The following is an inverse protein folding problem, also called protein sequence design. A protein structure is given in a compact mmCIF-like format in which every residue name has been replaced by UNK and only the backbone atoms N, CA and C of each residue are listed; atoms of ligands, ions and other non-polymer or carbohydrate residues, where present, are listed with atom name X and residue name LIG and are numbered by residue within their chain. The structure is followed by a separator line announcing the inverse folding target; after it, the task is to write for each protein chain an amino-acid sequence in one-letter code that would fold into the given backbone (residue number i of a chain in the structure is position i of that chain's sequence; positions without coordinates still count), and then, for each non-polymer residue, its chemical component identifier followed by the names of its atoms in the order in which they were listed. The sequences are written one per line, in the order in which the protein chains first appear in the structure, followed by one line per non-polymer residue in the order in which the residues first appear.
data_IF_842896083221
#
_entry.id   IF_842896083221
#
_cell.length_a   1.000
_cell.length_b   1.000
_cell.length_c   1.000
_cell.angle_alpha   90.00
_cell.angle_beta   90.00
_cell.angle_gamma   90.00
#
_symmetry.space_group_name_H-M   'P 1'
#
loop_
_entity.id
_entity.type
_entity.pdbx_description
1 polymer ?
#
# COMPACT_ATOMS: atom_id res chain seq x y z
N UNK A 1 25.83 -15.21 -8.89
CA UNK A 1 25.68 -14.54 -9.48
C UNK A 1 23.80 -14.08 -9.22
N UNK A 2 23.46 -12.87 -8.84
CA UNK A 2 22.08 -12.69 -8.48
C UNK A 2 21.18 -12.75 -10.47
N UNK A 3 20.67 -13.86 -10.41
CA UNK A 3 19.60 -13.59 -12.29
C UNK A 3 17.88 -14.05 -11.34
N UNK A 4 17.38 -13.17 -12.44
CA UNK A 4 16.07 -13.39 -12.55
C UNK A 4 15.29 -14.60 -13.89
N UNK A 5 16.54 -15.20 -13.95
CA UNK A 5 16.63 -16.52 -15.08
C UNK A 5 15.61 -17.39 -14.27
N UNK A 6 14.06 -17.90 -14.65
CA UNK A 6 13.46 -19.10 -13.73
C UNK A 6 14.41 -20.18 -13.77
N UNK A 7 13.96 -20.84 -12.41
CA UNK A 7 14.34 -22.07 -11.82
C UNK A 7 13.65 -23.06 -13.08
N UNK A 8 14.27 -24.38 -13.16
CA UNK A 8 13.70 -25.27 -14.15
C UNK A 8 13.54 -26.38 -13.08
N UNK A 9 12.65 -27.21 -13.73
CA UNK A 9 12.28 -28.68 -12.62
C UNK A 9 11.03 -28.49 -11.77
N UNK A 10 11.08 -29.83 -10.88
CA UNK A 10 10.19 -29.57 -9.35
C UNK A 10 11.00 -28.48 -7.93
N UNK A 11 10.41 -28.07 -7.36
CA UNK A 11 11.45 -27.04 -6.04
C UNK A 11 11.94 -28.12 -5.73
N UNK A 12 11.59 -29.58 -5.48
CA UNK A 12 11.92 -30.11 -4.31
C UNK A 12 11.63 -29.63 -2.58
N UNK A 13 12.00 -30.51 -1.67
CA UNK A 13 12.03 -30.32 -0.02
C UNK A 13 12.23 -28.56 0.07
N UNK A 14 13.47 -28.43 -0.12
CA UNK A 14 13.88 -27.09 0.07
C UNK A 14 13.52 -26.06 -0.60
N UNK A 15 12.98 -25.37 -1.86
CA UNK A 15 12.55 -24.59 -2.46
C UNK A 15 11.27 -24.35 -1.98
N UNK A 16 11.05 -25.50 -2.34
CA UNK A 16 9.18 -25.45 -1.86
C UNK A 16 9.20 -24.93 -0.07
N UNK A 17 9.92 -25.04 1.04
CA UNK A 17 10.03 -24.69 2.03
C UNK A 17 10.23 -23.35 2.37
N UNK A 18 11.49 -22.91 1.33
CA UNK A 18 11.64 -21.64 1.79
C UNK A 18 10.59 -21.16 1.02
N UNK A 19 9.66 -21.05 -0.30
CA UNK A 19 8.83 -20.65 -0.91
C UNK A 19 7.98 -20.08 0.28
N UNK A 20 7.03 -21.18 0.31
CA UNK A 20 5.78 -21.27 1.50
C UNK A 20 6.23 -20.88 3.28
N UNK A 21 7.96 -20.85 3.23
CA UNK A 21 7.98 -19.50 4.49
C UNK A 21 7.61 -18.39 4.25
N UNK A 22 8.26 -17.76 2.89
CA UNK A 22 8.60 -16.31 2.73
C UNK A 22 6.81 -15.51 2.74
N UNK A 23 6.59 -16.59 1.89
CA UNK A 23 5.11 -15.85 1.20
C UNK A 23 3.76 -16.59 1.78
N UNK A 24 4.01 -17.28 3.04
CA UNK A 24 2.33 -17.56 3.63
C UNK A 24 2.76 -17.95 5.14
N UNK A 25 1.68 -18.01 5.88
CA UNK A 25 1.47 -17.97 7.29
C UNK A 25 1.61 -19.02 8.24
N UNK A 26 1.35 -20.50 7.13
CA UNK A 26 0.70 -21.34 7.84
C UNK A 26 1.75 -23.04 7.22
N UNK A 27 2.36 -22.23 6.60
CA UNK A 27 3.60 -23.54 6.03
C UNK A 27 3.60 -24.91 6.69
N UNK A 28 3.67 -26.08 6.37
CA UNK A 28 3.75 -27.22 7.70
C UNK A 28 4.30 -28.37 6.59
N UNK A 29 4.87 -29.47 7.21
CA UNK A 29 5.33 -30.91 6.48
C UNK A 29 4.58 -30.97 5.05
N UNK A 30 3.34 -31.13 5.28
CA UNK A 30 2.33 -31.85 4.27
C UNK A 30 2.69 -31.17 3.16
N UNK A 31 2.18 -29.62 3.45
CA UNK A 31 1.99 -28.43 2.20
C UNK A 31 3.42 -28.75 1.79
N UNK A 32 4.49 -28.86 2.29
CA UNK A 32 5.95 -28.57 1.63
C UNK A 32 6.00 -29.76 0.67
N UNK A 33 5.76 -30.46 1.24
CA UNK A 33 5.59 -32.29 0.31
C UNK A 33 4.86 -31.89 -0.75
N UNK A 34 3.97 -31.49 -1.00
CA UNK A 34 2.81 -31.08 -1.83
C UNK A 34 3.89 -30.03 -2.94
N UNK A 35 4.26 -28.86 -2.47
CA UNK A 35 4.83 -28.21 -3.25
C UNK A 35 5.93 -28.57 -3.82
N UNK A 36 6.96 -29.31 -3.35
CA UNK A 36 7.69 -29.93 -3.73
C UNK A 36 8.12 -30.71 -5.11
N UNK A 37 6.88 -31.37 -5.48
CA UNK A 37 6.30 -32.25 -6.13
C UNK A 37 5.67 -31.00 -7.30
N UNK A 38 5.66 -30.01 -7.68
CA UNK A 38 5.25 -28.75 -8.33
C UNK A 38 6.61 -28.25 -9.16
N UNK A 39 6.45 -27.91 -10.05
CA UNK A 39 7.35 -26.69 -10.12
C UNK A 39 7.13 -25.55 -9.89
N UNK A 40 7.72 -24.24 -10.12
CA UNK A 40 7.67 -23.03 -9.88
C UNK A 40 6.44 -22.24 -9.88
N UNK A 41 6.16 -22.55 -11.39
CA UNK A 41 4.94 -21.98 -11.89
C UNK A 41 3.59 -22.15 -11.24
N UNK A 42 3.79 -23.78 -11.48
CA UNK A 42 2.25 -24.16 -10.88
C UNK A 42 2.21 -24.14 -9.26
N UNK A 43 3.19 -23.87 -8.49
CA UNK A 43 3.39 -23.47 -6.90
C UNK A 43 2.81 -22.24 -7.07
N UNK A 44 3.00 -20.92 -7.73
CA UNK A 44 2.75 -19.70 -7.75
C UNK A 44 1.29 -19.81 -8.48
N UNK A 45 1.00 -20.47 -9.55
CA UNK A 45 -0.89 -20.51 -10.01
C UNK A 45 -1.78 -20.92 -8.44
N UNK A 46 -1.01 -21.95 -7.84
CA UNK A 46 -1.53 -22.05 -6.41
C UNK A 46 -1.67 -21.56 -5.33
N UNK A 47 -0.53 -20.16 -5.28
CA UNK A 47 -0.09 -19.35 -3.98
C UNK A 47 -1.07 -18.40 -4.45
N UNK A 48 -1.12 -17.53 -5.79
CA UNK A 48 -1.91 -16.33 -5.90
C UNK A 48 -3.41 -17.30 -6.31
N UNK A 49 -3.93 -18.12 -5.99
CA UNK A 49 -5.32 -18.48 -6.46
C UNK A 49 -6.24 -17.12 -5.04
N UNK A 50 -7.59 -16.90 -5.78
CA UNK A 50 -8.68 -16.04 -5.66
C UNK A 50 -9.52 -16.87 -4.16
N UNK A 51 -8.85 -16.15 -3.37
CA UNK A 51 -9.50 -16.22 -2.10
C UNK A 51 -10.90 -15.65 -1.80
N UNK A 52 -12.08 -16.35 -0.70
CA UNK A 52 -13.52 -15.87 -0.41
C UNK A 52 -12.66 -14.38 0.43
N UNK A 53 -13.90 -13.44 0.25
CA UNK A 53 -13.78 -12.60 1.51
C UNK A 53 -14.03 -13.17 2.30
N UNK A 54 -13.12 -12.72 3.80
CA UNK A 54 -13.26 -12.56 5.18
C UNK A 54 -14.36 -12.29 6.09
N UNK A 55 -15.17 -12.99 6.37
CA UNK A 55 -16.57 -12.31 7.27
C UNK A 55 -16.10 -11.69 8.08
N UNK A 56 -16.27 -10.15 8.72
CA UNK A 56 -15.98 -8.80 8.97
C UNK A 56 -16.21 -10.02 10.66
N UNK A 57 -15.56 -9.41 11.68
CA UNK A 57 -15.34 -9.18 12.92
C UNK A 57 -16.86 -8.98 13.42
N UNK A 58 -16.54 -10.04 14.51
CA UNK A 58 -18.00 -9.89 15.46
C UNK A 58 -18.03 -9.21 16.88
N UNK A 59 -18.76 -8.32 17.40
CA UNK A 59 -18.63 -7.75 18.72
C UNK A 59 -19.46 -8.76 19.82
N UNK A 60 -19.01 -9.66 20.70
CA UNK A 60 -19.14 -10.49 21.73
C UNK A 60 -20.50 -9.81 22.40
N UNK A 61 -20.64 -8.51 22.45
CA UNK A 61 -21.72 -8.26 22.92
C UNK A 61 -23.07 -8.01 22.57
N UNK A 62 -23.22 -8.09 21.18
CA UNK A 62 -24.19 -8.14 20.47
C UNK A 62 -24.49 -8.72 19.46
N UNK A 63 -23.46 -9.93 19.22
CA UNK A 63 -23.32 -10.79 18.30
C UNK A 63 -23.42 -10.71 16.85
N UNK A 64 -23.01 -9.40 16.26
CA UNK A 64 -23.36 -8.75 15.65
C UNK A 64 -21.83 -8.08 14.85
N UNK A 65 -21.73 -7.77 13.76
CA UNK A 65 -20.38 -6.82 13.00
C UNK A 65 -21.06 -5.30 13.44
N UNK A 66 -19.67 -4.67 14.21
CA UNK A 66 -20.11 -3.07 14.10
C UNK A 66 -19.66 -2.41 13.26
N UNK A 67 -19.24 -2.71 11.85
CA UNK A 67 -18.45 -2.06 11.14
C UNK A 67 -19.76 -1.23 9.76
N UNK A 68 -21.01 -1.78 9.77
CA UNK A 68 -21.96 -1.34 9.10
C UNK A 68 -23.24 -1.55 9.35
N UNK A 69 -24.11 -0.71 10.01
CA UNK A 69 -23.60 0.78 10.06
C UNK A 69 -22.45 1.20 11.05
N UNK A 70 -22.11 2.24 11.11
CA UNK A 70 -20.91 2.61 12.15
C UNK A 70 -21.14 2.33 13.80
N UNK A 71 -20.59 1.85 14.54
CA UNK A 71 -20.82 1.55 15.77
C UNK A 71 -21.30 2.51 16.48
N UNK A 72 -22.83 1.55 17.57
CA UNK A 72 -23.65 2.48 18.11
C UNK A 72 -22.87 2.38 19.52
N UNK A 73 -22.32 3.54 20.05
CA UNK A 73 -21.74 3.39 21.06
C UNK A 73 -22.67 3.43 22.27
N UNK A 74 -23.66 3.20 22.24
CA UNK A 74 -24.69 2.60 23.12
C UNK A 74 -25.31 0.70 22.95
N UNK A 75 -24.61 0.78 21.85
CA UNK A 75 -25.57 -0.60 21.59
C UNK A 75 -23.76 -1.50 22.06
N UNK A 76 -23.09 -0.90 20.73
CA UNK A 76 -21.60 -1.79 20.45
C UNK A 76 -20.61 -1.67 22.30
N UNK A 77 -19.79 -2.64 22.02
CA UNK A 77 -18.35 -2.43 22.72
C UNK A 77 -18.24 -1.18 22.56
N UNK A 78 -17.27 -0.56 23.42
CA UNK A 78 -16.34 0.95 23.55
C UNK A 78 -15.16 0.57 22.50
N UNK A 79 -14.81 1.62 21.53
CA UNK A 79 -13.60 1.27 20.42
C UNK A 79 -12.49 0.28 20.77
N UNK A 80 -12.12 0.70 22.11
CA UNK A 80 -10.76 0.30 22.69
C UNK A 80 -11.00 -1.40 22.80
N UNK A 81 -12.47 -1.89 23.26
CA UNK A 81 -12.15 -3.22 23.18
C UNK A 81 -12.47 -4.02 21.67
N UNK A 82 -12.93 -3.04 21.09
CA UNK A 82 -13.47 -3.51 19.25
C UNK A 82 -12.25 -3.83 18.43
N UNK A 83 -11.20 -2.89 18.64
CA UNK A 83 -9.75 -3.20 18.82
C UNK A 83 -9.07 -4.44 19.13
N UNK A 84 -9.06 -5.08 20.29
CA UNK A 84 -8.99 -6.23 20.58
C UNK A 84 -9.70 -7.43 20.17
N UNK A 85 -10.79 -7.28 19.40
CA UNK A 85 -11.91 -8.19 18.58
C UNK A 85 -11.38 -8.38 17.33
N UNK A 86 -10.71 -6.89 16.84
CA UNK A 86 -9.95 -6.88 15.28
C UNK A 86 -8.64 -7.44 15.31
N UNK A 87 -8.16 -7.26 16.00
CA UNK A 87 -6.21 -7.44 16.58
C UNK A 87 -6.88 -9.16 16.04
N UNK A 88 -7.47 -9.97 16.88
CA UNK A 88 -7.79 -11.54 16.89
C UNK A 88 -8.28 -11.94 15.92
N UNK A 89 -9.14 -11.05 15.13
CA UNK A 89 -9.78 -11.70 13.81
C UNK A 89 -8.88 -11.58 12.84
N UNK A 90 -8.17 -10.55 12.85
CA UNK A 90 -7.03 -10.26 12.02
C UNK A 90 -5.92 -11.30 11.88
N UNK A 91 -5.45 -11.70 12.54
CA UNK A 91 -4.60 -12.66 13.40
C UNK A 91 -4.99 -14.41 13.22
N UNK A 92 -6.25 -14.18 13.35
CA UNK A 92 -6.90 -15.56 12.98
C UNK A 92 -7.46 -15.54 11.37
N UNK A 93 -7.64 -14.72 10.68
CA UNK A 93 -7.67 -14.64 9.00
C UNK A 93 -6.47 -14.96 8.32
N UNK A 94 -5.25 -14.30 8.85
CA UNK A 94 -3.38 -14.82 8.78
C UNK A 94 -3.57 -16.43 8.95
N UNK A 95 -3.59 -16.60 10.19
CA UNK A 95 -3.48 -18.01 10.81
C UNK A 95 -4.40 -18.65 9.98
N UNK A 96 -5.55 -19.16 9.16
CA UNK A 96 -6.24 -19.67 7.90
C UNK A 96 -6.57 -19.77 6.42
N UNK A 97 -5.36 -18.58 6.82
CA UNK A 97 -4.82 -18.35 4.81
C UNK A 97 -4.75 -19.29 4.30
N UNK A 98 -4.20 -20.71 4.87
CA UNK A 98 -3.48 -21.50 3.89
C UNK A 98 -2.31 -21.22 2.79
N UNK A 99 -2.16 -21.46 2.32
CA UNK A 99 -1.32 -21.91 1.35
C UNK A 99 -1.34 -20.50 0.45
N UNK A 100 -1.58 -19.34 0.70
CA UNK A 100 -1.91 -18.10 -0.57
C UNK A 100 -1.01 -17.36 -0.07
N UNK A 101 -0.70 -16.47 -0.97
CA UNK A 101 -0.02 -15.33 -0.51
C UNK A 101 -0.90 -13.75 -0.21
N UNK A 102 -2.12 -13.71 -0.54
CA UNK A 102 -2.98 -12.89 -0.12
C UNK A 102 -2.29 -11.67 1.15
N UNK A 103 -2.60 -12.95 2.21
CA UNK A 103 -2.31 -12.04 3.84
C UNK A 103 -0.97 -11.56 3.62
N UNK A 104 -0.27 -12.26 3.48
CA UNK A 104 1.32 -11.86 3.37
C UNK A 104 1.64 -10.15 2.36
N UNK A 105 0.93 -10.22 1.56
CA UNK A 105 0.82 -9.25 0.55
C UNK A 105 0.10 -7.95 1.83
N UNK A 106 -1.32 -8.38 2.15
CA UNK A 106 -1.72 -7.40 3.07
C UNK A 106 -1.51 -7.03 4.23
N UNK A 107 -0.54 -7.73 5.11
CA UNK A 107 0.80 -7.25 5.37
C UNK A 107 2.18 -6.57 5.16
N UNK A 108 2.34 -6.97 4.31
CA UNK A 108 3.40 -5.88 3.89
C UNK A 108 2.85 -4.44 3.68
N UNK A 109 1.53 -4.53 3.15
CA UNK A 109 0.82 -3.32 2.23
C UNK A 109 0.30 -2.32 4.23
N UNK A 110 -0.03 -2.97 4.97
CA UNK A 110 0.17 -2.88 6.27
C UNK A 110 0.95 -1.90 6.82
N UNK A 111 2.64 -2.67 6.95
CA UNK A 111 3.41 -2.64 7.02
C UNK A 111 4.25 -0.71 6.02
N UNK A 112 3.76 -1.05 5.04
CA UNK A 112 3.82 -0.07 3.82
C UNK A 112 3.44 1.22 4.25
N UNK A 113 1.92 1.24 4.96
CA UNK A 113 1.10 2.46 4.46
C UNK A 113 0.62 2.51 6.31
N UNK A 114 1.37 2.22 7.32
CA UNK A 114 1.03 2.87 8.65
C UNK A 114 -0.12 3.56 9.40
N UNK A 115 -0.65 3.16 10.25
CA UNK A 115 -1.65 3.81 11.16
C UNK A 115 -1.45 3.84 12.44
N UNK A 116 -1.39 4.20 13.84
CA UNK A 116 -1.38 4.57 14.69
C UNK A 116 -2.91 4.40 15.64
N UNK A 117 -3.31 3.57 16.49
CA UNK A 117 -4.36 3.01 16.98
C UNK A 117 -4.74 4.53 18.20
N UNK A 118 -3.72 4.93 18.43
CA UNK A 118 -3.99 5.95 19.23
C UNK A 118 -4.30 7.12 18.64
N UNK A 119 -4.09 7.66 17.91
CA UNK A 119 -4.27 8.53 16.70
C UNK A 119 -5.57 8.23 15.94
N UNK A 120 -5.96 7.55 14.98
CA UNK A 120 -6.97 6.92 14.52
C UNK A 120 -7.97 7.07 15.38
N UNK A 121 -8.09 6.34 16.62
CA UNK A 121 -9.49 5.89 17.72
C UNK A 121 -10.25 5.57 17.23
N UNK A 122 -10.48 4.71 15.89
CA UNK A 122 -11.42 4.44 15.47
C UNK A 122 -11.61 2.87 14.20
N UNK A 123 -11.92 2.02 15.02
CA UNK A 123 -11.37 0.35 14.64
C UNK A 123 -12.16 0.20 13.32
N UNK A 124 -13.34 0.73 13.01
CA UNK A 124 -14.12 0.54 11.58
C UNK A 124 -13.17 1.26 10.15
N UNK A 125 -12.25 2.54 10.67
CA UNK A 125 -11.33 3.23 10.13
C UNK A 125 -10.07 2.21 9.57
N UNK A 126 -9.62 1.53 10.58
CA UNK A 126 -8.57 0.29 10.79
C UNK A 126 -8.92 -0.81 9.82
N UNK A 127 -10.16 -1.30 9.88
CA UNK A 127 -11.08 -2.26 9.55
C UNK A 127 -11.02 -1.87 7.79
N UNK A 128 -11.54 -0.87 7.48
CA UNK A 128 -11.88 -0.62 5.87
C UNK A 128 -10.58 -0.40 5.15
N UNK A 129 -9.44 0.06 5.68
CA UNK A 129 -8.02 0.47 5.22
C UNK A 129 -7.36 -0.83 4.86
N UNK A 130 -7.52 -1.99 6.07
CA UNK A 130 -7.54 -3.20 5.91
C UNK A 130 -8.02 -4.09 5.06
N UNK A 131 -9.31 -4.03 4.81
CA UNK A 131 -10.05 -4.26 3.39
C UNK A 131 -9.86 -3.88 1.96
N UNK A 132 -9.37 -2.33 2.13
CA UNK A 132 -8.80 -1.85 1.10
C UNK A 132 -7.19 -2.65 0.62
N UNK A 133 -6.48 -2.57 1.44
CA UNK A 133 -5.42 -3.54 1.38
C UNK A 133 -5.34 -4.89 0.70
N UNK A 134 -6.16 -5.90 1.01
CA UNK A 134 -6.89 -6.93 0.62
C UNK A 134 -7.38 -6.98 -0.79
N UNK A 135 -7.75 -6.02 -0.95
CA UNK A 135 -8.69 -5.65 -2.31
C UNK A 135 -7.50 -5.95 -3.82
N UNK A 136 -6.38 -4.99 -3.44
CA UNK A 136 -5.49 -4.73 -3.68
C UNK A 136 -3.66 -5.54 -3.56
N UNK A 137 -4.08 -6.64 -2.86
CA UNK A 137 -2.99 -7.62 -2.15
C UNK A 137 -1.98 -7.77 -3.37
N UNK A 138 -2.54 -8.20 -4.74
CA UNK A 138 -1.91 -8.53 -5.76
C UNK A 138 -2.54 -8.04 -6.86
N UNK A 139 -2.79 -6.23 -6.81
CA UNK A 139 -2.98 -5.31 -7.98
C UNK A 139 -2.66 -4.55 -8.34
N UNK A 140 -3.29 -3.64 -8.81
CA UNK A 140 -2.30 -2.15 -9.22
C UNK A 140 -1.99 -1.56 -7.80
N UNK A 141 -0.89 -1.49 -7.29
CA UNK A 141 -0.16 -0.57 -6.37
C UNK A 141 -0.42 0.92 -7.03
N UNK A 142 -0.17 1.42 -8.04
CA UNK A 142 -0.48 3.00 -8.37
C UNK A 142 -2.18 3.06 -7.76
N UNK A 143 -3.10 2.44 -8.19
CA UNK A 143 -4.57 2.26 -7.76
C UNK A 143 -4.93 2.41 -6.54
N UNK A 144 -4.13 1.55 -5.40
CA UNK A 144 -4.07 1.92 -3.91
C UNK A 144 -3.75 2.92 -3.44
N UNK A 145 -2.52 3.34 -3.71
CA UNK A 145 -2.06 4.44 -3.47
C UNK A 145 -3.30 5.78 -3.58
N UNK A 146 -3.70 5.81 -4.91
CA UNK A 146 -4.55 6.52 -5.24
C UNK A 146 -5.80 6.79 -3.34
N UNK A 147 -5.94 5.71 -3.76
CA UNK A 147 -7.47 5.04 -2.43
C UNK A 147 -6.58 5.83 -1.21
N UNK A 148 -5.64 5.06 -0.92
CA UNK A 148 -4.61 5.71 0.49
C UNK A 148 -4.93 7.04 0.59
N UNK A 149 -4.86 7.99 0.15
CA UNK A 149 -5.12 9.67 0.04
C UNK A 149 -6.38 9.61 0.37
N UNK A 150 -7.32 9.54 0.05
CA UNK A 150 -8.92 9.48 0.70
C UNK A 150 -8.65 8.50 1.89
N UNK A 151 -8.11 7.14 2.25
CA UNK A 151 -8.08 6.72 3.00
C UNK A 151 -8.64 7.20 4.60
N UNK A 152 -9.53 7.09 5.19
CA UNK A 152 -9.77 7.80 6.68
C UNK A 152 -9.02 7.57 7.78
N UNK A 153 -8.49 6.34 7.64
CA UNK A 153 -7.27 6.47 8.66
C UNK A 153 -6.26 6.60 8.65
N UNK A 154 -5.85 6.92 7.18
CA UNK A 154 -4.89 7.40 7.06
C UNK A 154 -4.76 9.13 7.17
N UNK A 155 -5.83 9.63 6.39
CA UNK A 155 -6.20 11.09 6.62
C UNK A 155 -5.97 11.58 7.97
N UNK A 156 -6.95 10.79 9.02
CA UNK A 156 -6.67 11.35 10.64
C UNK A 156 -5.22 10.77 11.02
N UNK A 157 -4.34 10.08 10.95
CA UNK A 157 -3.18 9.69 11.05
C UNK A 157 -1.63 10.69 10.67
N UNK A 158 -2.03 11.41 9.43
CA UNK A 158 -1.17 12.26 9.62
C UNK A 158 -1.45 13.68 9.35
N UNK A 159 -2.78 13.91 9.79
CA UNK A 159 -3.42 15.34 10.09
C UNK A 159 -3.72 16.04 8.96
N UNK A 160 -3.89 14.92 7.48
CA UNK A 160 -4.58 15.59 6.32
C UNK A 160 -6.13 16.00 6.48
N UNK A 161 -6.51 15.83 7.32
CA UNK A 161 -7.92 16.39 7.57
C UNK A 161 -7.94 17.79 7.52
N UNK A 162 -6.81 18.19 8.20
CA UNK A 162 -6.62 19.71 8.72
C UNK A 162 -6.03 20.59 7.61
N UNK A 163 -5.58 19.88 6.41
CA UNK A 163 -5.40 21.08 5.40
C UNK A 163 -6.32 21.08 4.51
N UNK A 164 -6.30 22.60 4.82
CA UNK A 164 -6.90 23.44 3.61
C UNK A 164 -6.27 24.76 3.44
N UNK A 165 -6.63 25.31 1.68
CA UNK A 165 -5.92 26.47 1.14
C UNK A 165 -5.45 27.46 1.62
N UNK A 166 -6.55 28.00 3.45
CA UNK A 166 -5.66 28.94 4.13
C UNK A 166 -4.98 28.53 5.30
N UNK A 167 -4.97 27.22 5.31
CA UNK A 167 -4.24 26.56 6.51
C UNK A 167 -3.55 25.45 5.82
N UNK A 168 -2.69 25.42 5.07
CA UNK A 168 -1.81 24.40 4.13
C UNK A 168 -0.99 23.27 5.19
N UNK A 169 -1.28 22.20 5.59
CA UNK A 169 -0.71 21.54 6.36
C UNK A 169 0.61 20.05 5.01
N UNK A 170 1.92 20.22 5.40
CA UNK A 170 2.63 19.77 4.11
C UNK A 170 2.86 18.30 4.83
N UNK A 171 2.35 17.51 6.00
CA UNK A 171 2.89 16.59 6.51
C UNK A 171 2.85 15.43 5.37
N UNK A 172 1.32 14.83 5.31
CA UNK A 172 1.04 13.87 4.17
C UNK A 172 1.59 13.95 2.58
N UNK A 173 1.79 15.40 2.39
CA UNK A 173 2.61 15.19 0.86
C UNK A 173 4.01 14.93 1.33
N UNK A 174 4.61 15.51 2.37
CA UNK A 174 5.77 14.74 2.89
C UNK A 174 6.26 13.39 2.82
N UNK A 175 5.47 12.54 3.65
CA UNK A 175 5.55 11.17 4.01
C UNK A 175 5.10 10.48 2.33
N UNK A 176 4.21 10.83 2.13
CA UNK A 176 3.37 10.66 0.48
C UNK A 176 4.68 10.45 -0.04
N UNK A 177 5.64 11.44 -0.51
CA UNK A 177 6.82 11.04 -1.23
C UNK A 177 8.17 10.45 -0.66
N UNK A 178 8.18 10.75 0.83
CA UNK A 178 9.45 10.14 1.54
C UNK A 178 9.26 9.01 2.04
N UNK A 179 7.94 8.32 2.16
CA UNK A 179 8.09 7.07 2.83
C UNK A 179 7.24 5.94 2.14
N UNK A 180 6.03 6.53 1.31
CA UNK A 180 5.01 5.94 0.36
C UNK A 180 5.56 5.82 -1.23
N UNK A 181 6.17 6.31 -1.81
CA UNK A 181 6.79 6.59 -3.06
C UNK A 181 8.25 6.49 -3.76
N UNK A 182 8.76 7.59 -3.90
CA UNK A 182 9.81 8.23 -4.23
C UNK A 182 11.32 7.65 -2.72
N UNK A 183 10.85 7.72 -1.93
CA UNK A 183 12.39 7.97 -0.78
C UNK A 183 12.53 8.78 -0.82
N UNK A 184 12.87 8.79 0.50
CA UNK A 184 13.84 10.31 0.71
C UNK A 184 14.94 10.64 -0.49
N UNK A 185 15.81 9.53 -0.38
CA UNK A 185 16.91 9.52 -0.84
C UNK A 185 18.00 10.12 -0.43
N UNK A 186 19.15 10.53 -0.81
CA UNK A 186 19.86 11.11 0.26
C UNK A 186 20.13 12.69 -0.21
N UNK A 187 20.39 14.13 0.52
CA UNK A 187 20.26 15.14 0.97
C UNK A 187 21.23 15.96 -0.01
N UNK A 188 20.63 16.25 -1.04
CA UNK A 188 22.06 17.07 -2.35
C UNK A 188 22.33 18.88 -1.93
N UNK A 189 21.01 18.64 -1.35
CA UNK A 189 21.27 20.74 -0.79
C UNK A 189 20.63 21.01 0.58
N UNK A 190 20.55 22.49 0.92
CA UNK A 190 19.24 22.49 1.49
C UNK A 190 17.72 22.86 0.70
N UNK A 191 16.84 21.80 1.58
CA UNK A 191 15.73 21.80 0.74
C UNK A 191 16.11 20.86 -0.57
N UNK A 192 16.65 19.84 -0.83
CA UNK A 192 16.93 19.51 -1.80
C UNK A 192 17.33 18.07 -1.85
N UNK A 193 15.96 17.08 -1.61
CA UNK A 193 16.61 15.85 -2.26
C UNK A 193 16.40 15.15 -3.40
N UNK A 194 17.36 14.45 -3.43
CA UNK A 194 18.14 13.66 -5.05
C UNK A 194 16.85 13.87 -6.22
N UNK A 195 15.43 13.28 -5.43
CA UNK A 195 14.51 13.16 -6.51
C UNK A 195 13.17 13.66 -6.00
N UNK A 196 13.36 14.57 -5.38
CA UNK A 196 12.14 15.80 -5.29
C UNK A 196 13.15 17.10 -4.16
N UNK A 197 11.93 18.03 -4.33
CA UNK A 197 12.39 19.54 -3.33
C UNK A 197 11.40 19.80 -2.15
N UNK A 198 11.79 20.64 -1.11
CA UNK A 198 10.44 20.87 -0.55
C UNK A 198 9.48 21.82 -1.23
N UNK A 199 9.99 22.57 -2.54
CA UNK A 199 8.91 23.09 -3.09
C UNK A 199 8.17 21.71 -3.34
N UNK A 200 8.44 20.63 -3.96
CA UNK A 200 7.24 19.56 -4.86
C UNK A 200 6.57 19.32 -3.15
N UNK A 201 7.49 19.05 -2.11
CA UNK A 201 5.78 18.91 -0.87
C UNK A 201 5.06 20.18 -1.10
N UNK A 202 5.46 20.83 -0.64
CA UNK A 202 4.71 22.10 -0.82
C UNK A 202 3.02 22.07 -1.67
N UNK A 203 4.12 22.08 -2.73
CA UNK A 203 3.09 22.32 -4.03
C UNK A 203 2.31 20.60 -4.41
N UNK A 204 2.38 19.73 -3.61
CA UNK A 204 1.69 18.69 -3.23
C UNK A 204 1.25 18.79 -2.25
N UNK A 205 1.21 19.42 -1.39
CA UNK A 205 0.42 19.27 -0.33
C UNK A 205 -0.81 20.49 -0.32
N UNK A 206 -0.80 21.51 -1.72
CA UNK A 206 -1.82 22.47 -1.94
C UNK A 206 -2.86 21.03 -2.37
N UNK A 207 -2.25 20.32 -3.51
CA UNK A 207 -3.07 19.06 -4.31
C UNK A 207 -4.00 18.52 -2.97
N UNK A 208 -3.40 18.29 -1.69
CA UNK A 208 -4.36 17.53 -0.43
C UNK A 208 -5.01 18.40 -0.16
N UNK A 209 -5.48 19.14 -0.34
CA UNK A 209 -6.06 20.02 0.66
C UNK A 209 -7.73 20.44 0.14
N UNK A 210 -8.59 20.15 1.34
CA UNK A 210 -10.03 20.23 1.27
C UNK A 210 -10.74 18.61 1.72
N UNK A 211 -10.12 17.66 2.18
CA UNK A 211 -10.23 16.84 2.39
C UNK A 211 -10.59 16.72 3.77
N UNK A 212 -11.96 15.82 4.28
CA UNK A 212 -12.14 15.73 5.84
C UNK A 212 -12.22 13.86 6.11
N UNK A 213 -12.43 13.67 7.48
CA UNK A 213 -12.71 12.28 7.47
C UNK A 213 -14.27 12.07 7.36
N UNK A 214 -15.02 11.19 7.03
CA UNK A 214 -15.96 10.54 6.68
C UNK A 214 -16.91 10.02 8.72
N UNK A 215 -17.03 10.74 9.04
CA UNK A 215 -17.70 9.90 10.20
C UNK A 215 -18.74 8.65 10.42
N UNK A 216 -19.41 8.69 8.95
CA UNK A 216 -20.41 8.11 9.08
C UNK A 216 -20.05 6.87 8.16
N UNK A 217 -19.40 6.64 7.41
CA UNK A 217 -18.87 5.68 6.36
C UNK A 217 -19.56 5.81 5.26
N UNK A 218 -20.16 6.65 4.96
CA UNK A 218 -21.48 6.88 3.91
C UNK A 218 -21.16 7.51 2.52
N UNK A 219 -19.87 7.83 1.99
CA UNK A 219 -19.06 8.26 1.12
C UNK A 219 -18.13 7.11 0.75
N UNK A 220 -19.12 6.37 -0.28
CA UNK A 220 -18.68 5.38 -0.88
C UNK A 220 -17.77 5.76 -2.16
N UNK A 221 -16.32 5.11 -2.03
CA UNK A 221 -15.55 5.37 -3.43
C UNK A 221 -15.92 4.24 -4.72
N UNK A 222 -16.80 4.76 -5.95
CA UNK A 222 -17.42 4.30 -6.74
C UNK A 222 -16.82 3.01 -7.20
N UNK A 223 -15.55 2.67 -7.24
CA UNK A 223 -14.55 1.82 -7.72
C UNK A 223 -14.46 0.53 -6.57
N UNK A 224 -14.65 0.89 -5.68
CA UNK A 224 -14.34 0.05 -4.70
C UNK A 224 -15.31 -0.46 -3.96
N UNK A 225 -16.20 0.39 -3.57
CA UNK A 225 -17.34 0.38 -2.79
C UNK A 225 -17.40 0.69 -1.77
N UNK A 226 -15.89 0.82 -1.06
CA UNK A 226 -15.19 1.22 0.55
C UNK A 226 -15.50 3.07 0.82
N UNK A 227 -15.78 2.80 2.28
CA UNK A 227 -15.98 4.40 2.29
C UNK A 227 -14.25 4.83 2.53
N UNK A 228 -14.59 6.20 2.39
CA UNK A 228 -13.42 7.15 1.86
C UNK A 228 -13.86 8.53 2.48
N UNK A 229 -12.53 9.60 2.58
CA UNK A 229 -12.88 10.58 3.01
C UNK A 229 -13.85 11.39 2.09
N UNK A 230 -14.40 12.51 2.70
CA UNK A 230 -15.17 13.56 1.81
C UNK A 230 -14.55 14.71 1.58
N UNK A 231 -14.71 15.43 0.45
CA UNK A 231 -14.39 16.33 0.12
C UNK A 231 -15.10 17.33 0.85
N UNK A 232 -15.01 18.51 1.28
CA UNK A 232 -15.91 19.68 1.55
C UNK A 232 -16.17 20.72 0.71
N UNK A 233 -17.90 20.56 -0.02
CA UNK A 233 -17.92 21.32 -0.99
C UNK A 233 -19.35 22.05 -0.39
N UNK A 234 -19.73 22.62 -1.24
CA UNK A 234 -21.16 23.49 -0.97
C UNK A 234 -22.10 23.08 -1.86
N UNK A 235 -23.49 23.48 -1.81
CA UNK A 235 -24.73 22.59 -2.95
C UNK A 235 -24.16 22.64 -4.52
N UNK A 236 -23.41 23.34 -4.76
CA UNK A 236 -22.58 23.55 -6.20
C UNK A 236 -21.47 22.35 -6.45
N UNK A 237 -21.65 22.00 -5.56
CA UNK A 237 -19.93 20.95 -5.28
C UNK A 237 -18.87 21.43 -5.65
N UNK A 238 -18.82 22.81 -5.12
CA UNK A 238 -17.55 23.53 -4.85
C UNK A 238 -16.33 23.40 -4.20
N UNK A 239 -15.56 22.99 -3.95
CA UNK A 239 -14.35 22.51 -3.23
C UNK A 239 -13.76 23.67 -2.36
N UNK A 240 -14.46 24.88 -1.39
CA UNK A 240 -14.32 25.92 -1.28
C UNK A 240 -12.55 25.74 -0.33
N UNK A 241 -12.55 24.36 0.45
CA UNK A 241 -10.92 24.40 0.96
C UNK A 241 -10.27 24.13 0.19
N UNK A 242 -10.60 23.36 -0.90
CA UNK A 242 -9.33 23.04 -1.81
C UNK A 242 -8.55 24.55 -2.35
N UNK A 243 -7.31 24.61 -2.88
CA UNK A 243 -6.82 25.37 -3.52
C UNK A 243 -6.83 25.42 -4.76
N UNK A 244 -7.25 26.06 -5.73
CA UNK A 244 -7.99 26.53 -6.93
C UNK A 244 -6.25 26.86 -7.93
N UNK A 245 -5.17 27.48 -7.59
CA UNK A 245 -4.00 27.73 -8.45
C UNK A 245 -3.42 26.40 -9.07
N UNK A 246 -2.55 26.79 -10.22
CA UNK A 246 -2.09 26.00 -10.45
C UNK A 246 -0.93 25.28 -9.97
N UNK A 247 -0.25 24.33 -9.63
CA UNK A 247 0.70 23.55 -9.19
C UNK A 247 1.86 22.93 -9.71
N UNK A 248 2.82 23.70 -9.49
CA UNK A 248 3.91 24.07 -11.01
C UNK A 248 5.13 22.73 -9.97
N UNK A 249 5.63 22.14 -10.22
CA UNK A 249 6.63 21.36 -9.59
C UNK A 249 8.10 21.74 -9.87
N UNK A 250 8.98 21.50 -9.08
CA UNK A 250 10.57 22.07 -9.91
C UNK A 250 10.68 21.48 -10.60
N UNK A 251 11.97 21.38 -11.10
CA UNK A 251 12.82 20.77 -12.14
C UNK A 251 13.27 19.36 -11.76
N UNK A 252 12.92 18.65 -10.32
CA UNK A 252 13.00 17.15 -10.49
C UNK A 252 11.96 16.71 -10.64
N UNK A 253 10.64 17.52 -10.93
CA UNK A 253 9.52 16.96 -11.69
C UNK A 253 9.08 17.24 -13.33
N UNK A 254 10.67 18.24 -13.86
CA UNK A 254 10.85 18.42 -14.96
C UNK A 254 9.46 19.82 -14.87
N UNK A 255 9.43 20.61 -14.10
CA UNK A 255 8.29 21.53 -14.01
C UNK A 255 6.97 21.55 -14.51
N UNK A 256 6.90 20.22 -14.35
CA UNK A 256 5.62 19.51 -15.29
C UNK A 256 4.75 20.12 -13.61
N UNK A 257 3.08 20.92 -14.44
CA UNK A 257 2.11 21.09 -13.30
C UNK A 257 0.89 20.46 -13.51
N UNK A 258 0.03 20.67 -12.24
CA UNK A 258 -1.09 19.92 -11.92
C UNK A 258 -1.96 21.32 -12.31
N UNK A 259 -3.41 21.24 -12.85
CA UNK A 259 -3.77 22.04 -13.29
C UNK A 259 -5.61 21.38 -12.63
N UNK A 260 -6.43 22.58 -12.32
CA UNK A 260 -7.34 21.84 -12.18
C UNK A 260 -8.16 21.85 -13.66
N UNK A 261 -9.23 20.52 -14.02
CA UNK A 261 -9.47 20.54 -15.36
C UNK A 261 -11.03 21.51 -15.51
N UNK A 262 -11.63 22.31 -14.40
CA UNK A 262 -12.75 22.74 -14.26
C UNK A 262 -13.33 23.70 -12.86
N UNK A 263 -13.01 25.23 -13.25
CA UNK A 263 -13.07 26.35 -12.13
C UNK A 263 -14.80 26.86 -12.26
N UNK A 264 -15.51 27.53 -10.92
CA UNK A 264 -16.72 27.66 -10.78
C UNK A 264 -16.76 28.91 -9.93
N UNK A 265 -16.73 30.08 -10.44
CA UNK A 265 -16.29 30.97 -9.61
C UNK A 265 -15.88 30.95 -8.41
N UNK A 266 -14.14 30.53 -9.16
CA UNK A 266 -13.16 30.82 -8.51
C UNK A 266 -12.78 29.31 -7.50
N UNK A 267 -13.64 28.02 -7.41
CA UNK A 267 -13.65 27.17 -6.63
C UNK A 267 -13.02 26.11 -7.31
N UNK A 268 -12.44 24.84 -7.66
CA UNK A 268 -12.46 23.86 -8.09
C UNK A 268 -13.78 22.76 -8.10
N UNK A 269 -14.06 22.28 -8.73
CA UNK A 269 -15.49 21.04 -8.66
C UNK A 269 -14.91 20.26 -7.93
N UNK A 270 -15.69 19.19 -7.60
CA UNK A 270 -15.66 18.12 -6.85
C UNK A 270 -14.74 16.95 -7.66
N UNK A 271 -15.11 16.98 -8.48
CA UNK A 271 -14.64 16.21 -9.68
C UNK A 271 -12.67 16.20 -10.34
N UNK A 272 -12.70 18.01 -10.47
CA UNK A 272 -11.93 18.72 -11.03
C UNK A 272 -10.58 18.09 -9.69
N UNK A 273 -11.19 18.15 -8.56
CA UNK A 273 -9.94 18.01 -7.53
C UNK A 273 -9.68 16.48 -7.42
N UNK A 274 -10.49 15.32 -7.49
CA UNK A 274 -10.35 14.22 -7.76
C UNK A 274 -9.12 13.90 -9.44
N UNK A 275 -9.60 14.31 -10.50
CA UNK A 275 -8.57 14.67 -11.28
C UNK A 275 -7.10 15.06 -11.04
N UNK A 276 -7.27 16.45 -10.35
CA UNK A 276 -5.78 16.56 -9.94
C UNK A 276 -5.05 15.88 -9.28
N UNK A 277 -5.76 14.88 -8.28
CA UNK A 277 -4.95 13.97 -7.34
C UNK A 277 -4.28 12.82 -8.48
N UNK A 278 -5.19 12.23 -9.75
CA UNK A 278 -4.82 11.20 -10.48
C UNK A 278 -3.84 12.42 -11.17
N UNK A 279 -2.98 13.38 -12.20
CA UNK A 279 -2.25 13.81 -12.46
C UNK A 279 -1.07 14.09 -11.36
N UNK A 280 -1.12 14.19 -10.40
CA UNK A 280 -0.15 14.54 -9.43
C UNK A 280 0.63 12.73 -8.82
N UNK A 281 -0.75 12.55 -8.56
CA UNK A 281 0.01 10.84 -8.72
C UNK A 281 0.50 10.32 -10.00
N UNK A 282 0.24 10.12 -11.00
CA UNK A 282 1.19 9.68 -12.53
C UNK A 282 2.32 10.84 -12.32
N UNK A 283 2.36 12.43 -11.85
CA UNK A 283 3.89 12.81 -11.88
C UNK A 283 4.65 11.83 -10.95
N UNK A 284 4.08 11.58 -9.58
CA UNK A 284 5.16 10.66 -8.99
C UNK A 284 5.32 9.51 -9.48
N UNK A 285 4.31 8.29 -9.86
CA UNK A 285 4.34 7.31 -10.74
C UNK A 285 5.91 7.19 -11.82
N UNK A 286 5.98 8.33 -12.58
CA UNK A 286 6.48 8.37 -14.00
C UNK A 286 8.11 8.62 -13.23
N UNK A 287 8.08 9.07 -12.18
CA UNK A 287 9.50 9.31 -11.47
C UNK A 287 10.02 7.51 -11.33
N UNK A 288 11.18 7.38 -11.87
CA UNK A 288 11.84 5.97 -11.93
C UNK A 288 12.45 5.56 -10.64
N UNK A 289 12.70 6.18 -9.09
CA UNK A 289 12.88 5.91 -7.91
C UNK A 289 11.71 5.29 -7.72
N UNK A 290 10.41 5.90 -7.84
CA UNK A 290 9.23 5.03 -7.43
C UNK A 290 8.97 3.94 -7.28
N UNK A 291 9.13 3.20 -8.50
CA UNK A 291 8.88 1.94 -8.54
C UNK A 291 10.63 1.28 -7.99
N UNK A 292 11.60 1.58 -7.91
CA UNK A 292 12.82 1.18 -7.28
C UNK A 292 12.53 1.19 -6.02
N UNK A 293 11.80 1.80 -5.21
CA UNK A 293 12.09 2.04 -3.82
C UNK A 293 10.80 1.55 -3.34
N UNK A 294 10.04 1.38 -4.42
CA UNK A 294 8.38 -0.05 -4.09
C UNK A 294 9.38 -1.26 -4.17
N UNK A 295 9.88 -1.54 -5.45
CA UNK A 295 10.53 -3.28 -5.38
C UNK A 295 11.12 -3.67 -3.77
N UNK A 296 12.40 -2.50 -4.16
CA UNK A 296 13.29 -2.90 -2.67
C UNK A 296 12.52 -3.05 -1.06
N UNK A 297 11.69 -2.41 -1.49
CA UNK A 297 10.30 -2.81 0.20
C UNK A 297 10.05 -4.43 -0.10
N UNK A 298 9.42 -4.47 -1.01
CA UNK A 298 9.14 -6.00 -1.97
C UNK A 298 10.14 -6.79 -1.49
N UNK A 299 11.48 -6.72 -2.18
CA UNK A 299 12.56 -7.24 -1.92
C UNK A 299 13.23 -7.62 -1.00
N UNK A 300 12.69 -6.55 0.49
CA UNK A 300 13.46 -6.63 2.00
C UNK A 300 12.52 -7.96 2.61
N UNK A 301 11.23 -7.22 2.09
CA UNK A 301 10.48 -8.03 2.58
C UNK A 301 10.06 -9.85 2.56
N UNK A 302 10.48 -10.14 1.12
CA UNK A 302 9.95 -11.26 0.69
C UNK A 302 11.21 -12.13 0.61
N UNK A 303 12.53 -11.57 0.16
CA UNK A 303 13.80 -12.11 -0.31
C UNK A 303 14.86 -11.86 0.99
N UNK A 304 15.34 -10.99 1.16
CA UNK A 304 16.65 -10.55 1.85
C UNK A 304 16.61 -8.86 2.45
N UNK A 305 16.97 -8.76 3.48
CA UNK A 305 17.05 -7.19 3.93
C UNK A 305 18.28 -6.63 3.50
N UNK A 306 19.28 -7.06 3.09
CA UNK A 306 20.58 -6.58 1.81
C UNK A 306 20.52 -6.55 0.99
N UNK A 307 20.51 -5.18 0.79
CA UNK A 307 20.30 -5.06 -1.21
C UNK A 307 22.17 -4.52 -1.27
N UNK A 308 22.55 -5.66 -2.14
CA UNK A 308 23.96 -5.00 -2.50
C UNK A 308 23.91 -4.51 -3.69
N UNK A 309 25.10 -3.49 -4.65
CA UNK A 309 24.71 -3.49 -5.56
C UNK A 309 24.64 -4.65 -6.74
N UNK A 310 25.25 -5.45 -6.89
CA UNK A 310 24.68 -6.43 -7.44
C UNK A 310 23.34 -6.93 -7.74
N UNK A 311 22.85 -7.28 -6.30
CA UNK A 311 21.55 -7.21 -6.35
C UNK A 311 20.36 -6.49 -7.05
N UNK A 312 20.82 -4.92 -6.64
CA UNK A 312 20.54 -3.60 -6.68
C UNK A 312 20.58 -3.42 -8.64
N UNK A 313 21.68 -3.92 -8.85
CA UNK A 313 21.43 -3.91 -10.53
C UNK A 313 20.59 -4.99 -11.52
N UNK A 314 21.27 -6.31 -10.80
CA UNK A 314 20.42 -7.15 -11.33
C UNK A 314 19.26 -7.90 -11.51
N UNK A 315 18.77 -7.61 -9.88
CA UNK A 315 16.99 -7.86 -9.20
C UNK A 315 16.36 -6.62 -9.38
N UNK A 316 16.92 -5.42 -8.99
CA UNK A 316 15.78 -4.45 -8.25
C UNK A 316 15.67 -3.40 -9.79
N UNK A 317 16.74 -3.22 -10.53
CA UNK A 317 16.43 -2.34 -11.55
C UNK A 317 15.42 -2.98 -12.90
N UNK A 318 15.80 -4.57 -12.83
CA UNK A 318 15.09 -5.32 -13.96
C UNK A 318 13.39 -5.47 -13.31
N UNK A 319 13.14 -5.27 -12.10
CA UNK A 319 11.70 -5.66 -11.64
C UNK A 319 11.26 -4.27 -11.61
N UNK A 320 11.86 -3.43 -11.38
CA UNK A 320 11.20 -1.88 -11.39
C UNK A 320 10.95 -1.51 -12.63
N UNK A 321 11.34 -1.87 -13.86
CA UNK A 321 11.05 -1.63 -15.24
C UNK A 321 10.05 -2.36 -15.39
N UNK A 322 10.11 -3.63 -15.22
CA UNK A 322 8.85 -4.70 -15.42
C UNK A 322 7.47 -3.86 -14.49
N UNK A 323 7.72 -3.27 -13.07
CA UNK A 323 6.62 -2.47 -12.37
C UNK A 323 6.10 -1.41 -13.39
N UNK A 324 7.08 -1.21 -13.80
CA UNK A 324 6.24 0.62 -14.38
C UNK A 324 6.17 0.59 -15.53
N UNK A 325 6.44 -0.69 -16.72
CA UNK A 325 5.97 -1.36 -17.49
C UNK A 325 4.96 -2.00 -17.65
N UNK A 326 4.17 -2.24 -16.51
CA UNK A 326 3.13 -3.40 -16.41
C UNK A 326 2.31 -2.36 -15.35
N UNK A 327 2.25 -0.91 -15.69
CA UNK A 327 1.92 0.38 -14.74
C UNK A 327 1.49 -0.20 -13.57
N UNK A 328 2.72 -0.48 -12.74
CA UNK A 328 2.47 -0.64 -11.31
C UNK A 328 1.28 -2.01 -10.99
N UNK A 329 0.94 -3.08 -11.43
CA UNK A 329 1.14 -4.33 -11.48
C UNK A 329 1.72 -5.06 -10.37
N UNK A 330 1.00 -5.71 -9.41
CA UNK A 330 2.02 -5.94 -8.30
C UNK A 330 2.32 -7.62 -8.87
N UNK A 331 1.05 -8.11 -8.94
CA UNK A 331 1.60 -10.36 -9.51
C UNK A 331 2.18 -9.92 -10.71
N UNK A 332 2.87 -9.20 -12.09
CA UNK A 332 4.12 -9.89 -12.81
C UNK A 332 5.01 -9.52 -12.02
N UNK A 333 5.19 -8.69 -11.18
CA UNK A 333 6.82 -8.43 -10.56
C UNK A 333 7.22 -9.62 -9.33
N UNK A 334 5.79 -10.11 -9.18
CA UNK A 334 5.74 -10.94 -7.88
C UNK A 334 6.12 -12.42 -8.66
N UNK A 335 5.55 -12.88 -9.76
CA UNK A 335 5.84 -13.64 -10.68
C UNK A 335 7.55 -13.94 -11.04
N UNK A 336 7.88 -12.29 -11.53
CA UNK A 336 9.11 -12.72 -11.96
C UNK A 336 10.32 -13.14 -11.14
N UNK A 337 10.14 -12.11 -9.76
CA UNK A 337 10.88 -12.41 -8.55
C UNK A 337 10.62 -14.06 -7.92
N UNK A 338 9.56 -14.50 -8.00
CA UNK A 338 9.21 -15.99 -6.76
C UNK A 338 9.43 -17.11 -8.46
N UNK A 339 9.75 -17.17 -9.38
CA UNK A 339 9.93 -17.87 -10.58
C UNK A 339 12.10 -17.97 -10.79
N UNK A 340 12.34 -17.28 -9.90
CA UNK A 340 13.39 -16.61 -10.52
C UNK A 340 14.78 -17.86 -9.33
N UNK A 341 15.78 -18.16 -10.06
CA UNK A 341 16.84 -18.29 -9.47
C UNK A 341 17.30 -18.23 -8.20
N UNK A 342 17.63 -16.56 -8.72
CA UNK A 342 17.92 -15.24 -7.39
C UNK A 342 17.40 -15.78 -6.15
N UNK A 343 15.76 -16.21 -5.71
CA UNK A 343 14.97 -16.02 -4.84
C UNK A 343 15.41 -17.24 -4.00
N UNK A 344 15.99 -18.59 -4.73
CA UNK A 344 15.95 -20.04 -4.28
C UNK A 344 17.15 -19.75 -3.63
N UNK A 345 18.53 -19.10 -4.30
CA UNK A 345 19.48 -19.34 -4.04
C UNK A 345 20.25 -18.28 -3.05
N UNK A 346 19.63 -17.03 -2.09
CA UNK A 346 19.64 -16.28 -1.24
C UNK A 346 19.29 -17.26 0.30
N UNK A 347 18.73 -18.21 0.04
CA UNK A 347 18.50 -19.15 1.48
C UNK A 347 19.73 -19.65 1.66
N UNK A 348 20.10 -20.49 0.58
CA UNK A 348 21.47 -21.45 0.38
C UNK A 348 22.85 -20.36 0.66
N UNK A 349 22.69 -19.34 0.48
CA UNK A 349 24.11 -18.43 1.13
C UNK A 349 24.33 -17.93 2.61
N UNK A 350 23.18 -18.35 3.56
CA UNK A 350 23.33 -18.61 4.58
C UNK A 350 23.94 -19.59 5.48
N UNK A 351 25.57 -19.36 6.10
CA UNK A 351 25.96 -20.55 6.63
C UNK A 351 25.06 -20.93 7.52
N UNK A 352 24.53 -22.41 7.58
CA UNK A 352 23.90 -23.03 8.39
C UNK A 352 24.04 -22.45 9.84
N UNK A 353 22.51 -22.13 9.83
CA UNK A 353 22.53 -21.13 11.41
C UNK A 353 22.42 -22.21 12.38
N UNK A 354 23.68 -22.25 13.06
CA UNK A 354 23.99 -22.95 14.12
C UNK A 354 23.10 -22.49 15.68
N UNK A 355 21.94 -23.28 15.31
CA UNK A 355 20.82 -22.99 16.29
C UNK A 355 20.42 -24.39 17.19
N UNK A 356 22.11 -24.93 17.71
CA UNK A 356 22.02 -25.73 18.42
C UNK A 356 22.07 -24.69 19.88
N UNK A 357 20.78 -24.68 20.51
CA UNK A 357 20.42 -24.35 21.65
C UNK A 357 18.78 -24.85 21.75
#
# INVERSE_FOLDING_TARGET
MATLTPITGTLGITRAKHLLQRFTFSANRATIQQFAALTAESAFDLLTATLPEPEPPIDPKTGATWLNPKPDPIINSEDFKLFDYYEAWHLEIMRKSGVNITERMVWFLHTHFPVQRSIVSSTAEVYYQNKLFRKYALGNFKELFIKMITDNAMLRYIDNNQNEVNSPNENFARELLELYSIGKGEQVGADDYTNYTELDVKIAARVLTGFKNDSEFANLDPDTQLPRAILKTDNNKRAYLHDAGIKTFSARFAEKSVTPNEIVNGYVTETAVFDELQQMISLIFEQPETAKFLVRKLYRQFVFYKISAEVETDIIVPLAELFATEKFELLPVLRKLILSQHFFDEDTALPENKRNG
#
